data_IF_718086191601
#
_entry.id   IF_718086191601
#
_cell.length_a   1.000
_cell.length_b   1.000
_cell.length_c   1.000
_cell.angle_alpha   90.00
_cell.angle_beta   90.00
_cell.angle_gamma   90.00
#
_symmetry.space_group_name_H-M   'P 1'
#
loop_
_entity.id
_entity.type
_entity.pdbx_description
1 polymer ?
#
# COMPACT_ATOMS: atom_id res chain seq x y z
N UNK A 1 23.15 -27.44 -19.71
CA UNK A 1 21.65 -27.56 -18.87
C UNK A 1 21.32 -26.93 -17.95
N UNK A 2 20.51 -26.38 -17.80
CA UNK A 2 19.78 -24.72 -16.97
C UNK A 2 18.89 -25.21 -16.11
N UNK A 3 19.58 -24.96 -14.76
CA UNK A 3 18.45 -25.20 -13.45
C UNK A 3 17.44 -24.20 -13.03
N UNK A 4 16.59 -24.54 -13.18
CA UNK A 4 15.06 -23.63 -13.31
C UNK A 4 14.85 -22.99 -12.50
N UNK A 5 14.88 -21.70 -12.27
CA UNK A 5 15.04 -20.83 -11.25
C UNK A 5 13.29 -21.20 -10.69
N UNK A 6 13.87 -21.03 -8.70
CA UNK A 6 12.22 -21.74 -7.99
C UNK A 6 10.93 -20.73 -8.68
N UNK A 7 9.66 -21.54 -9.03
CA UNK A 7 8.83 -20.99 -9.10
C UNK A 7 8.41 -20.32 -7.88
N UNK A 8 8.08 -19.03 -7.73
CA UNK A 8 7.16 -18.13 -6.73
C UNK A 8 6.43 -19.39 -6.08
N UNK A 9 6.58 -19.40 -4.91
CA UNK A 9 5.40 -19.84 -3.46
C UNK A 9 4.94 -19.11 -2.79
N UNK A 10 3.85 -19.10 -3.01
CA UNK A 10 2.76 -18.07 -2.80
C UNK A 10 2.59 -19.46 -1.61
N UNK A 11 2.00 -18.72 0.03
CA UNK A 11 1.67 -19.26 1.11
C UNK A 11 0.45 -19.99 0.46
N UNK A 12 0.43 -21.13 0.57
CA UNK A 12 -0.60 -21.87 -0.17
C UNK A 12 -1.95 -21.64 0.49
N UNK A 13 -3.17 -21.25 -0.35
CA UNK A 13 -4.39 -21.02 -0.74
C UNK A 13 -5.44 -21.62 0.74
N UNK A 14 -4.97 -22.72 1.23
CA UNK A 14 -5.65 -24.08 1.81
C UNK A 14 -5.18 -23.45 3.36
N UNK A 15 -4.61 -22.46 3.68
CA UNK A 15 -4.45 -21.68 4.99
C UNK A 15 -4.92 -20.12 5.51
N UNK A 16 -5.40 -19.64 4.09
CA UNK A 16 -5.98 -18.16 4.28
C UNK A 16 -7.59 -18.03 3.60
N UNK A 17 -7.85 -17.97 4.51
CA UNK A 17 -9.70 -17.78 4.29
C UNK A 17 -9.74 -16.93 2.68
N UNK A 18 -10.61 -17.35 1.64
CA UNK A 18 -10.80 -16.62 0.99
C UNK A 18 -9.91 -15.37 0.29
N UNK A 19 -8.93 -15.31 -0.32
CA UNK A 19 -8.13 -14.19 -1.07
C UNK A 19 -8.98 -13.45 -1.69
N UNK A 20 -9.87 -12.00 -1.31
CA UNK A 20 -10.78 -11.19 -2.14
C UNK A 20 -9.74 -10.44 -2.96
N UNK A 21 -8.85 -10.32 -3.94
CA UNK A 21 -8.32 -9.87 -4.54
C UNK A 21 -9.13 -9.00 -5.39
N UNK A 22 -9.64 -7.79 -5.94
CA UNK A 22 -8.70 -7.03 -6.66
C UNK A 22 -8.67 -5.60 -6.20
N UNK A 23 -8.03 -5.26 -4.78
CA UNK A 23 -7.36 -3.73 -5.06
C UNK A 23 -6.69 -3.12 -5.51
N UNK A 24 -6.87 -1.84 -5.89
CA UNK A 24 -6.36 -0.67 -6.90
C UNK A 24 -5.04 -1.10 -6.56
N UNK A 25 -4.22 -1.04 -7.87
CA UNK A 25 -2.60 -1.11 -7.89
C UNK A 25 -2.41 0.50 -7.49
N UNK A 26 -1.93 0.64 -5.79
CA UNK A 26 -1.14 1.94 -5.54
C UNK A 26 -0.03 2.63 -6.57
N UNK A 27 0.20 3.93 -7.07
CA UNK A 27 1.28 4.38 -7.77
C UNK A 27 1.73 5.56 -6.71
N UNK A 28 2.90 5.77 -6.50
CA UNK A 28 3.91 6.86 -6.56
C UNK A 28 5.04 7.03 -7.10
N UNK A 29 5.17 8.29 -7.54
CA UNK A 29 6.51 8.92 -7.70
C UNK A 29 7.56 9.42 -6.48
N UNK A 30 8.69 9.08 -6.87
CA UNK A 30 9.42 9.15 -5.79
C UNK A 30 10.02 10.45 -6.54
N UNK A 31 10.27 11.91 -6.59
CA UNK A 31 10.74 13.22 -6.83
C UNK A 31 12.66 13.18 -6.79
N UNK A 32 13.20 13.26 -7.52
CA UNK A 32 14.46 14.35 -7.68
C UNK A 32 14.75 16.13 -6.88
N UNK A 33 15.54 16.30 -6.74
CA UNK A 33 15.74 17.93 -6.82
C UNK A 33 15.45 18.74 -7.58
N UNK A 34 14.78 19.33 -7.72
CA UNK A 34 14.06 20.39 -9.22
C UNK A 34 12.93 19.41 -10.05
N UNK A 35 12.09 18.80 -9.36
CA UNK A 35 10.94 18.12 -9.36
C UNK A 35 10.95 17.17 -10.72
N UNK A 36 11.88 16.61 -10.92
CA UNK A 36 12.05 15.50 -11.94
C UNK A 36 11.15 13.86 -10.91
N UNK A 37 11.38 13.42 -12.20
CA UNK A 37 10.46 11.89 -11.49
C UNK A 37 12.36 10.83 -11.20
N UNK A 38 12.38 10.61 -10.30
CA UNK A 38 13.30 9.35 -9.97
C UNK A 38 12.92 8.11 -10.27
N UNK A 39 12.04 7.49 -9.70
CA UNK A 39 10.97 6.39 -10.05
C UNK A 39 9.64 6.08 -10.03
N UNK A 40 8.84 5.18 -10.15
CA UNK A 40 7.64 4.98 -10.18
C UNK A 40 7.63 3.56 -9.33
N UNK A 41 6.82 3.60 -8.26
CA UNK A 41 6.76 2.93 -7.19
C UNK A 41 5.04 2.41 -7.95
N UNK A 42 5.22 0.98 -7.45
CA UNK A 42 3.69 0.38 -7.87
C UNK A 42 4.13 -0.96 -6.53
N UNK A 43 2.74 -0.47 -5.86
CA UNK A 43 2.43 -1.67 -5.03
C UNK A 43 0.59 -2.47 -4.61
N UNK A 44 0.34 -2.94 -4.13
CA UNK A 44 -1.18 -3.99 -3.92
C UNK A 44 -1.03 -4.11 -2.88
N UNK A 45 -1.93 -3.96 -1.73
CA UNK A 45 -2.02 -4.23 -1.00
C UNK A 45 -2.62 -5.96 -0.67
N UNK A 46 -1.96 -6.61 -0.13
CA UNK A 46 -2.66 -8.91 -0.27
C UNK A 46 -3.48 -8.56 1.04
N UNK A 47 -5.08 -8.45 0.76
CA UNK A 47 -6.12 -8.39 1.87
C UNK A 47 -6.22 -9.85 2.12
N UNK A 48 -6.61 -10.39 3.46
CA UNK A 48 -7.65 -11.29 3.69
C UNK A 48 -9.24 -11.38 3.34
N UNK A 49 -9.98 -12.36 3.54
CA UNK A 49 -11.27 -12.12 2.86
C UNK A 49 -11.88 -11.27 4.11
N UNK A 50 -11.51 -11.20 5.06
CA UNK A 50 -11.79 -10.16 6.26
C UNK A 50 -11.40 -8.64 6.24
N UNK A 51 -10.78 -8.16 4.89
CA UNK A 51 -10.20 -6.97 4.58
C UNK A 51 -8.76 -6.39 5.26
N UNK A 52 -8.36 -7.72 6.44
CA UNK A 52 -7.27 -7.68 6.78
C UNK A 52 -5.94 -7.49 6.03
N UNK A 53 -4.56 -6.48 6.06
CA UNK A 53 -4.08 -6.49 5.35
C UNK A 53 -2.90 -7.71 5.78
N UNK A 54 -2.44 -8.93 4.88
CA UNK A 54 -1.47 -10.13 5.19
C UNK A 54 -0.52 -9.67 4.41
N UNK A 55 -0.36 -8.95 3.37
CA UNK A 55 1.33 -8.86 2.82
C UNK A 55 0.79 -7.25 1.98
N UNK A 56 2.25 -6.79 1.41
CA UNK A 56 2.21 -6.10 0.07
C UNK A 56 3.19 -6.50 -0.70
N UNK A 57 2.51 -6.72 -1.73
CA UNK A 57 3.35 -6.46 -3.15
C UNK A 57 3.99 -5.68 -3.71
N UNK A 58 4.99 -5.33 -4.46
CA UNK A 58 5.45 -4.02 -4.64
C UNK A 58 6.21 -4.00 -6.22
N UNK A 59 6.96 -3.55 -6.65
CA UNK A 59 8.03 -2.86 -8.16
C UNK A 59 8.25 -1.51 -7.84
N UNK A 60 9.26 -1.35 -8.26
CA UNK A 60 9.94 0.11 -8.67
C UNK A 60 10.48 0.05 -10.30
N UNK A 61 9.98 0.96 -10.63
CA UNK A 61 10.76 1.51 -12.07
C UNK A 61 11.68 2.35 -12.01
N UNK A 62 12.90 2.26 -12.42
CA UNK A 62 13.68 3.37 -12.53
C UNK A 62 14.43 3.74 -14.08
N UNK A 63 15.00 4.55 -14.18
CA UNK A 63 15.49 4.72 -15.65
C UNK A 63 16.44 3.04 -16.05
N UNK A 64 16.88 2.73 -15.11
CA UNK A 64 18.06 1.48 -15.22
C UNK A 64 16.61 0.08 -15.46
N UNK A 65 15.49 0.43 -15.54
CA UNK A 65 14.05 -0.47 -15.47
C UNK A 65 13.79 -1.48 -14.16
N UNK A 66 12.55 -2.40 -14.41
CA UNK A 66 12.09 -3.02 -13.32
C UNK A 66 13.41 -3.37 -11.90
N UNK A 67 13.63 -2.99 -10.91
CA UNK A 67 14.65 -2.98 -9.84
C UNK A 67 13.94 -3.13 -8.51
N UNK A 68 14.46 -3.94 -7.59
CA UNK A 68 13.88 -3.85 -6.05
C UNK A 68 13.30 -2.89 -5.43
N UNK A 69 12.34 -3.08 -4.98
CA UNK A 69 11.26 -1.79 -4.41
C UNK A 69 11.76 -1.22 -3.21
N UNK A 70 11.17 -0.15 -3.31
CA UNK A 70 11.57 1.44 -2.21
C UNK A 70 10.52 1.07 -1.34
N UNK A 71 9.48 0.16 -1.56
CA UNK A 71 8.27 0.13 -0.50
C UNK A 71 9.10 0.22 1.16
N UNK A 72 9.35 -0.78 1.21
CA UNK A 72 10.14 -0.14 2.82
C UNK A 72 10.86 0.78 3.21
N UNK A 73 11.27 0.82 2.47
CA UNK A 73 12.53 2.19 2.35
C UNK A 73 11.58 3.81 2.84
N UNK A 74 10.76 3.77 1.78
CA UNK A 74 9.79 5.18 1.93
C UNK A 74 8.53 5.10 3.13
N UNK A 75 8.11 4.14 3.53
CA UNK A 75 8.19 4.16 5.01
C UNK A 75 9.16 4.34 6.30
N UNK A 76 10.25 3.83 6.42
CA UNK A 76 11.39 4.10 7.27
C UNK A 76 12.18 5.15 6.80
N UNK A 77 12.39 5.69 6.16
CA UNK A 77 13.71 6.68 5.99
C UNK A 77 12.89 8.16 5.91
N UNK A 78 12.88 8.60 6.48
CA UNK A 78 12.15 10.44 6.53
C UNK A 78 12.56 11.02 5.25
N UNK A 79 13.76 11.39 4.18
CA UNK A 79 14.40 11.85 3.60
C UNK A 79 13.63 11.14 2.04
N UNK A 80 13.83 10.19 2.27
CA UNK A 80 12.97 9.71 0.42
C UNK A 80 11.62 9.66 0.71
N UNK A 81 11.21 9.64 2.45
CA UNK A 81 9.53 9.64 2.51
C UNK A 81 9.14 11.22 1.88
N UNK A 82 9.89 12.18 2.23
CA UNK A 82 9.70 13.38 1.84
C UNK A 82 9.72 13.87 0.39
N UNK A 83 9.99 12.79 -0.61
CA UNK A 83 10.09 12.86 -1.88
C UNK A 83 9.00 12.19 -2.39
N UNK A 84 8.53 11.28 -1.95
CA UNK A 84 7.41 10.36 -2.56
C UNK A 84 6.13 11.32 -2.54
N UNK A 85 5.48 11.37 -3.97
CA UNK A 85 4.34 11.37 -3.69
C UNK A 85 3.31 10.45 -4.63
N UNK A 86 2.28 10.66 -4.09
CA UNK A 86 0.95 10.29 -4.70
C UNK A 86 1.36 9.98 -6.00
N UNK A 87 0.20 9.09 -6.94
CA UNK A 87 -0.12 9.79 -8.24
C UNK A 87 -1.06 8.53 -8.47
N UNK A 88 -1.99 9.39 -9.43
CA UNK A 88 -2.99 8.18 -10.37
C UNK A 88 -2.31 7.48 -10.96
N UNK A 89 -2.98 6.53 -11.41
CA UNK A 89 -2.55 5.83 -13.05
C UNK A 89 -1.82 6.44 -14.03
N UNK A 90 -2.80 7.61 -14.36
CA UNK A 90 -2.36 8.89 -15.19
C UNK A 90 -0.62 9.55 -14.81
N UNK A 91 -0.46 9.61 -13.95
CA UNK A 91 0.61 10.47 -13.45
C UNK A 91 1.77 9.31 -13.46
N UNK A 92 1.50 8.37 -12.90
CA UNK A 92 2.56 7.23 -12.86
C UNK A 92 2.83 7.13 -14.13
N UNK A 93 1.84 6.96 -15.38
CA UNK A 93 2.09 6.72 -16.55
C UNK A 93 3.31 7.86 -17.32
N UNK A 94 2.99 9.06 -16.81
CA UNK A 94 3.46 10.17 -17.09
C UNK A 94 5.51 10.13 -16.91
N UNK A 95 5.47 9.83 -15.37
CA UNK A 95 6.14 9.85 -14.57
C UNK A 95 7.19 8.47 -15.80
N UNK A 96 6.50 7.42 -15.35
CA UNK A 96 7.36 6.35 -15.87
C UNK A 96 7.94 6.08 -17.61
N UNK A 97 6.75 7.10 -18.27
CA UNK A 97 7.56 7.34 -19.48
C UNK A 97 8.65 8.55 -20.09
N UNK A 98 8.75 9.39 -19.17
CA UNK A 98 9.64 10.21 -18.61
C UNK A 98 11.00 9.58 -18.34
N UNK A 99 10.93 8.57 -17.46
CA UNK A 99 11.90 7.62 -17.26
C UNK A 99 12.22 6.74 -18.25
N UNK A 100 11.89 6.82 -19.15
CA UNK A 100 12.04 6.18 -20.61
C UNK A 100 11.48 4.64 -20.48
N UNK A 101 10.53 4.26 -20.00
CA UNK A 101 9.78 3.16 -19.93
C UNK A 101 8.77 2.83 -20.87
N UNK A 102 8.47 4.08 -21.72
CA UNK A 102 7.76 4.34 -22.83
C UNK A 102 6.04 3.93 -22.48
N UNK A 103 5.00 3.32 -22.48
CA UNK A 103 3.41 3.27 -22.08
C UNK A 103 3.62 2.16 -20.96
N UNK A 104 2.92 2.81 -19.76
CA UNK A 104 2.61 2.09 -18.49
C UNK A 104 1.84 0.63 -18.76
N UNK A 105 2.58 -0.11 -18.21
CA UNK A 105 1.89 -1.60 -18.82
C UNK A 105 0.58 -1.53 -18.04
N UNK A 106 -0.52 -2.50 -18.51
CA UNK A 106 -1.85 -2.80 -17.52
C UNK A 106 -1.88 -3.54 -16.47
N UNK A 107 -2.87 -3.43 -15.59
CA UNK A 107 -2.29 -3.87 -14.22
C UNK A 107 -2.42 -5.03 -14.15
N UNK A 108 -2.67 -6.33 -15.21
CA UNK A 108 -2.13 -7.69 -15.34
C UNK A 108 -1.14 -7.50 -15.23
N UNK A 109 0.02 -6.85 -16.16
CA UNK A 109 0.86 -7.42 -16.25
C UNK A 109 1.87 -6.41 -15.41
N UNK A 110 1.71 -5.73 -14.83
CA UNK A 110 2.03 -4.96 -13.43
C UNK A 110 1.80 -5.81 -12.32
N UNK A 111 0.92 -6.64 -11.36
CA UNK A 111 1.33 -7.74 -10.73
C UNK A 111 2.10 -8.70 -11.27
N UNK A 112 2.34 -9.03 -12.41
CA UNK A 112 3.40 -9.95 -13.12
C UNK A 112 5.20 -9.05 -12.65
N UNK A 113 4.82 -7.86 -12.50
CA UNK A 113 6.23 -7.52 -11.79
C UNK A 113 6.16 -7.40 -10.52
N UNK A 114 5.74 -7.11 -9.55
CA UNK A 114 5.04 -7.30 -8.21
C UNK A 114 6.47 -8.52 -7.64
N UNK A 115 7.31 -8.49 -7.75
CA UNK A 115 8.47 -9.66 -7.10
C UNK A 115 8.94 -9.25 -5.72
N UNK A 116 8.22 -7.66 -5.11
CA UNK A 116 8.72 -7.72 -3.83
C UNK A 116 7.25 -8.30 -2.87
N UNK A 117 7.42 -8.96 -2.05
CA UNK A 117 6.29 -9.49 -1.71
C UNK A 117 7.10 -9.34 0.29
N UNK A 118 6.31 -8.54 0.65
CA UNK A 118 6.52 -8.41 2.09
C UNK A 118 5.42 -9.03 2.97
N UNK A 119 5.48 -10.03 3.86
CA UNK A 119 4.11 -10.59 4.56
C UNK A 119 4.47 -9.54 6.11
N UNK A 120 3.04 -9.21 6.05
CA UNK A 120 2.71 -8.04 7.26
C UNK A 120 1.99 -9.14 7.99
N UNK A 121 2.82 -8.80 9.33
CA UNK A 121 1.94 -9.88 10.53
C UNK A 121 0.85 -9.12 10.41
N UNK A 122 -0.07 -10.15 10.79
CA UNK A 122 -1.63 -10.28 11.53
C UNK A 122 -1.71 -10.74 12.89
N UNK A 123 -1.75 -10.07 13.70
CA UNK A 123 -1.76 -10.18 15.00
C UNK A 123 -3.75 -10.68 14.52
N UNK A 124 -4.04 -12.05 15.75
CA UNK A 124 -5.19 -11.82 16.23
C UNK A 124 -6.20 -10.91 16.59
N UNK A 125 -7.34 -10.45 15.98
CA UNK A 125 -7.62 -9.07 16.11
C UNK A 125 -7.99 -9.21 17.84
N UNK A 126 -7.23 -7.81 18.31
CA UNK A 126 -7.65 -7.59 19.81
C UNK A 126 -9.12 -7.23 20.20
N UNK A 127 -9.46 -8.20 20.89
CA UNK A 127 -10.35 -7.91 21.24
C UNK A 127 -10.84 -7.24 22.91
N UNK A 128 -11.25 -5.60 22.63
CA UNK A 128 -10.97 -4.82 23.41
C UNK A 128 -12.66 -5.55 24.82
N UNK A 129 -13.72 -5.79 23.86
CA UNK A 129 -15.15 -6.24 25.16
C UNK A 129 -15.41 -4.97 24.40
N UNK A 130 -15.19 -3.52 23.80
CA UNK A 130 -15.82 -2.81 24.06
C UNK A 130 -17.17 -2.72 23.33
N UNK A 131 -17.43 -3.15 22.08
CA UNK A 131 -18.08 -3.15 21.20
C UNK A 131 -18.68 -4.97 20.45
N UNK A 132 -19.69 -5.05 19.79
CA UNK A 132 -19.40 -6.54 19.25
C UNK A 132 -19.34 -5.81 17.84
N UNK A 133 -19.21 -4.52 17.29
CA UNK A 133 -18.53 -3.75 15.91
C UNK A 133 -17.08 -4.36 15.74
N UNK A 134 -17.10 -4.73 14.73
CA UNK A 134 -15.83 -4.84 14.03
C UNK A 134 -15.07 -3.06 13.70
N UNK A 135 -13.93 -2.90 13.99
CA UNK A 135 -13.17 -2.17 13.71
C UNK A 135 -12.16 -2.35 12.71
N UNK A 136 -11.58 -1.27 11.60
CA UNK A 136 -10.50 -1.39 10.88
C UNK A 136 -9.56 -0.45 11.52
N UNK A 137 -8.51 -0.66 11.49
CA UNK A 137 -7.47 0.62 11.66
C UNK A 137 -6.63 0.47 10.33
N UNK A 138 -6.64 1.74 9.42
CA UNK A 138 -5.15 1.79 8.85
C UNK A 138 -4.28 2.71 9.11
N UNK A 139 -3.18 1.91 8.98
CA UNK A 139 -1.89 2.64 10.07
C UNK A 139 -1.23 3.44 8.69
N UNK A 140 -0.35 4.60 8.65
CA UNK A 140 -0.08 5.67 8.08
C UNK A 140 1.47 6.23 8.65
N UNK A 141 2.35 6.10 7.55
CA UNK A 141 3.81 6.91 7.82
C UNK A 141 3.83 7.80 7.05
N UNK A 142 4.50 8.65 7.66
CA UNK A 142 4.48 10.29 6.56
C UNK A 142 3.76 11.20 7.54
N UNK A 143 3.84 12.60 7.06
CA UNK A 143 3.03 13.46 8.10
C UNK A 143 2.18 14.18 6.78
N UNK A 144 1.55 14.13 7.02
CA UNK A 144 -0.37 14.36 6.06
C UNK A 144 0.18 16.43 5.81
N UNK A 145 -0.04 16.54 4.44
CA UNK A 145 0.02 17.90 4.43
C UNK A 145 -1.12 18.91 4.16
N UNK A 146 -2.27 17.96 5.07
CA UNK A 146 -3.65 18.56 5.22
C UNK A 146 -4.32 17.64 6.54
N UNK A 147 -3.76 18.20 8.01
CA UNK A 147 -4.22 17.07 8.65
C UNK A 147 -5.82 17.40 8.86
N UNK A 148 -6.28 18.20 8.02
CA UNK A 148 -8.02 17.64 8.04
C UNK A 148 -8.80 16.77 6.87
N UNK A 149 -7.61 16.27 6.01
CA UNK A 149 -8.26 15.26 4.93
C UNK A 149 -8.92 14.28 5.55
N UNK A 150 -9.33 14.13 6.56
CA UNK A 150 -10.22 12.63 6.90
C UNK A 150 -10.70 12.96 8.93
N UNK A 151 -11.78 13.16 9.01
CA UNK A 151 -12.16 13.58 10.31
C UNK A 151 -11.79 12.98 11.39
N UNK A 152 -11.82 11.68 11.12
CA UNK A 152 -10.97 10.61 11.77
C UNK A 152 -9.73 10.33 11.98
N UNK A 153 -8.57 10.80 10.99
CA UNK A 153 -7.36 10.97 11.06
C UNK A 153 -6.49 11.56 12.53
N UNK A 154 -6.01 10.52 13.10
CA UNK A 154 -5.01 10.97 14.41
C UNK A 154 -3.84 10.31 14.69
N UNK A 155 -3.07 10.82 15.56
CA UNK A 155 -2.00 10.01 16.01
C UNK A 155 -1.88 9.24 16.70
N UNK A 156 -0.70 8.73 16.77
CA UNK A 156 -0.74 7.23 17.33
C UNK A 156 0.72 6.94 18.18
N UNK A 157 1.02 5.68 19.06
CA UNK A 157 2.22 5.16 19.28
C UNK A 157 2.79 6.52 20.00
N UNK A 158 2.56 7.71 20.77
CA UNK A 158 3.79 8.52 21.30
C UNK A 158 3.77 9.81 20.17
N UNK A 159 2.98 9.57 18.86
CA UNK A 159 3.18 10.67 17.77
C UNK A 159 4.02 9.96 16.54
N UNK A 160 4.69 8.66 16.82
CA UNK A 160 5.29 7.97 15.54
C UNK A 160 4.61 8.02 14.69
N UNK A 161 3.11 7.49 14.79
CA UNK A 161 2.60 6.97 12.98
C UNK A 161 0.94 7.60 13.41
N UNK A 162 -0.15 8.31 11.87
CA UNK A 162 -1.05 8.48 11.79
C UNK A 162 -2.28 6.89 12.13
N UNK A 163 -3.39 7.26 12.11
CA UNK A 163 -4.13 5.91 12.11
C UNK A 163 -5.77 7.16 11.49
N UNK A 164 -6.55 5.98 10.69
CA UNK A 164 -7.63 6.20 10.71
C UNK A 164 -8.41 4.81 11.21
N UNK A 165 -9.06 5.25 11.61
CA UNK A 165 -10.34 3.72 12.70
C UNK A 165 -11.75 3.71 12.04
N UNK A 166 -12.24 2.78 11.33
CA UNK A 166 -13.64 2.94 11.00
C UNK A 166 -14.42 1.56 11.59
N UNK A 167 -15.56 2.23 12.16
CA UNK A 167 -16.69 0.83 12.16
C UNK A 167 -17.13 0.07 11.45
N UNK A 168 -17.52 -0.71 11.45
CA UNK A 168 -17.96 -1.68 9.76
C UNK A 168 -18.79 -2.47 10.43
N UNK A 169 -20.14 -2.14 10.73
CA UNK A 169 -21.71 -2.44 11.03
C UNK A 169 -21.80 -3.96 10.42
N UNK A 170 -21.61 -3.63 8.66
CA UNK A 170 -21.64 -4.82 7.73
C UNK A 170 -20.20 -4.83 7.36
N UNK A 171 -19.29 -5.94 7.88
CA UNK A 171 -18.28 -6.04 7.14
C UNK A 171 -17.91 -5.82 5.78
N UNK A 172 -19.14 -6.82 4.95
CA UNK A 172 -18.94 -7.16 3.53
C UNK A 172 -19.27 -5.92 2.74
N UNK A 173 -19.33 -4.45 3.17
CA UNK A 173 -19.12 -3.26 2.79
C UNK A 173 -18.41 -2.27 2.95
N UNK A 174 -17.17 -2.77 3.49
CA UNK A 174 -15.50 -2.05 4.31
C UNK A 174 -14.77 -1.91 2.94
N UNK A 175 -14.62 -2.62 2.11
CA UNK A 175 -13.95 -2.92 1.26
C UNK A 175 -13.61 -1.82 0.23
N UNK A 176 -14.95 -0.60 -0.02
CA UNK A 176 -14.97 0.47 -0.62
C UNK A 176 -14.82 1.60 -0.13
N UNK A 177 -14.85 1.66 1.49
CA UNK A 177 -14.38 2.56 2.56
C UNK A 177 -12.75 2.47 2.76
N UNK A 178 -12.41 1.37 2.99
CA UNK A 178 -10.57 1.18 3.13
C UNK A 178 -10.42 2.11 1.97
N UNK A 179 -10.56 1.27 0.83
CA UNK A 179 -10.12 1.96 -0.32
C UNK A 179 -9.86 3.92 -0.60
N UNK A 180 -11.40 3.90 -0.26
CA UNK A 180 -11.39 5.67 -0.16
C UNK A 180 -10.70 6.00 1.03
N UNK A 181 -10.90 5.82 1.96
CA UNK A 181 -9.72 6.02 3.14
C UNK A 181 -8.61 6.24 2.74
N UNK A 182 -7.84 5.03 2.02
CA UNK A 182 -6.39 4.74 1.39
C UNK A 182 -5.95 6.30 0.47
N UNK A 183 -7.01 6.39 -0.57
CA UNK A 183 -6.88 7.21 -1.49
C UNK A 183 -6.87 8.69 -1.17
N UNK A 184 -7.65 8.86 0.14
CA UNK A 184 -7.35 10.54 0.37
C UNK A 184 -6.34 10.49 1.30
N UNK A 185 -5.93 9.79 2.57
CA UNK A 185 -4.63 9.80 2.96
C UNK A 185 -3.30 10.05 2.02
N UNK A 186 -3.47 8.84 0.94
CA UNK A 186 -2.33 9.21 -0.02
C UNK A 186 -2.42 10.40 -0.74
N UNK A 187 -3.63 11.38 -1.08
CA UNK A 187 -3.42 12.02 -1.65
C UNK A 187 -3.28 13.29 -0.18
N UNK A 188 -3.23 13.55 0.76
CA UNK A 188 -2.49 14.15 1.69
C UNK A 188 -1.42 14.00 1.86
N UNK A 189 -0.50 12.83 1.49
CA UNK A 189 1.61 12.89 1.46
C UNK A 189 1.45 11.74 2.64
N UNK A 190 0.29 10.92 2.95
CA UNK A 190 0.73 9.76 3.63
C UNK A 190 0.65 8.42 3.12
N UNK A 191 1.44 7.51 3.16
CA UNK A 191 1.91 6.42 2.96
C UNK A 191 1.17 5.12 4.09
N UNK A 192 0.12 4.47 3.36
CA UNK A 192 -0.48 3.27 3.99
C UNK A 192 0.81 2.20 4.24
N UNK A 193 0.33 1.51 5.67
CA UNK A 193 1.37 0.83 6.12
C UNK A 193 0.86 -0.51 6.76
N UNK A 194 -0.23 -0.33 6.88
CA UNK A 194 -1.37 -2.29 6.79
C UNK A 194 -2.76 -1.67 7.54
N UNK A 195 -3.41 -2.45 7.20
CA UNK A 195 -5.08 -2.69 7.60
C UNK A 195 -5.05 -4.00 8.61
N UNK A 196 -5.41 -3.37 9.89
CA UNK A 196 -5.50 -4.17 10.95
C UNK A 196 -7.14 -4.08 11.45
N UNK A 197 -7.55 -5.37 12.30
CA UNK A 197 -9.13 -5.54 12.57
C UNK A 197 -9.20 -5.84 14.25
N UNK A 198 -9.85 -5.13 14.42
CA UNK A 198 -10.50 -5.27 16.20
C UNK A 198 -11.36 -5.47 16.31
N UNK A 199 -12.15 -5.90 17.44
CA UNK A 199 -13.52 -5.76 18.24
C UNK A 199 -13.49 -5.28 19.70
#
# INVERSE_FOLDING_TARGET
MAVPSPGRVWPQTEAMGEIVTVADLDYYVVMEGGGRAAAVVVEEFVLAGDHTAVGLASATWTADGWGPSLSLRMRSDADLRARVAYATRFGAAEAFRVLGGGELPGEGELRRQLRDYQQLNTAPPLRLGLTDTPYYRILFAGEPTDAGAHPQLRRIGNGMAWCVDIAAPDDSKIGPELRAVRSAMRRSGLIPVTIERFY
#
